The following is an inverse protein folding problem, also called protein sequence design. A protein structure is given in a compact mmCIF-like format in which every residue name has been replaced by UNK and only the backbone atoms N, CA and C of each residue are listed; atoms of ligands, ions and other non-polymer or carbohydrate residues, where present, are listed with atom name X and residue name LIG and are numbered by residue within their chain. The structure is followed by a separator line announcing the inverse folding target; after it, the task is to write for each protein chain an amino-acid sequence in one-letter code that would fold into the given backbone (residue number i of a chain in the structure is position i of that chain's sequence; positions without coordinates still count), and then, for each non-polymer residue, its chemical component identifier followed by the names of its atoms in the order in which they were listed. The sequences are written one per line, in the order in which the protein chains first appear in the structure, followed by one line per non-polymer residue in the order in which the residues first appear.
data_IF_282285650142
#
_entry.id   IF_282285650142
#
_cell.length_a   1.000
_cell.length_b   1.000
_cell.length_c   1.000
_cell.angle_alpha   90.00
_cell.angle_beta   90.00
_cell.angle_gamma   90.00
#
_symmetry.space_group_name_H-M   'P 1'
#
loop_
_entity.id
_entity.type
_entity.pdbx_description
1 polymer ?
#
# COMPACT_ATOMS: atom_id res chain seq x y z
N UNK A 1 -3.86 68.38 55.62
CA UNK A 1 -4.50 67.39 55.54
C UNK A 1 -2.77 66.45 55.43
N UNK A 2 -2.47 65.37 57.04
CA UNK A 2 -2.14 65.03 57.28
C UNK A 2 -2.37 63.52 57.89
N UNK A 3 -2.54 62.83 57.41
CA UNK A 3 -2.69 61.41 58.27
C UNK A 3 -1.98 59.90 57.80
N UNK A 4 -1.09 60.12 58.72
CA UNK A 4 -0.20 59.20 59.24
C UNK A 4 -0.95 57.82 59.27
N UNK A 5 -0.84 57.05 58.97
CA UNK A 5 -1.20 55.30 59.28
C UNK A 5 0.24 54.18 59.54
N UNK A 6 0.69 54.41 60.84
CA UNK A 6 1.44 53.04 61.01
C UNK A 6 0.49 52.03 61.00
N UNK A 7 1.15 50.97 60.17
CA UNK A 7 0.81 49.51 60.24
C UNK A 7 1.89 48.57 60.90
N UNK A 8 1.59 48.31 61.74
CA UNK A 8 2.78 47.33 62.47
C UNK A 8 2.71 45.76 62.09
N UNK A 9 3.36 45.50 61.41
CA UNK A 9 3.01 43.74 61.30
C UNK A 9 3.91 43.32 62.15
N UNK A 10 3.69 42.49 63.09
CA UNK A 10 4.48 41.35 63.93
C UNK A 10 4.20 40.42 63.17
N UNK A 11 5.41 40.13 62.63
CA UNK A 11 6.03 38.47 62.35
C UNK A 11 6.17 37.55 63.08
N UNK A 12 5.30 36.82 63.57
CA UNK A 12 5.91 35.82 64.93
C UNK A 12 6.91 34.49 64.26
N UNK A 13 7.73 34.68 64.06
CA UNK A 13 8.66 33.28 63.51
C UNK A 13 8.73 32.40 64.58
N UNK A 14 7.63 31.09 64.34
CA UNK A 14 7.74 29.96 64.78
C UNK A 14 9.07 29.29 64.43
N UNK A 15 10.49 29.15 65.16
CA UNK A 15 11.21 28.09 65.31
C UNK A 15 10.64 26.65 65.25
N UNK A 16 10.49 25.80 64.31
CA UNK A 16 10.00 24.59 64.89
C UNK A 16 11.15 23.99 64.43
N UNK A 17 12.11 23.41 65.60
CA UNK A 17 12.92 22.51 65.51
C UNK A 17 12.79 21.27 65.00
N UNK A 18 13.22 20.58 63.49
CA UNK A 18 13.55 19.49 63.17
C UNK A 18 14.72 18.69 63.16
N UNK A 19 14.67 17.67 64.03
CA UNK A 19 15.92 16.55 64.15
C UNK A 19 15.54 15.23 64.33
N UNK A 20 14.59 15.03 63.04
CA UNK A 20 13.98 13.76 62.82
C UNK A 20 13.56 13.45 61.35
N UNK A 21 14.01 14.95 60.58
CA UNK A 21 13.74 14.15 59.14
C UNK A 21 14.19 12.80 58.24
N UNK A 22 15.93 13.45 58.48
CA UNK A 22 16.36 12.24 57.78
C UNK A 22 15.97 11.13 57.44
N UNK A 23 15.53 10.39 58.59
CA UNK A 23 15.35 9.05 57.99
C UNK A 23 13.59 8.78 57.08
N UNK A 24 13.04 9.69 57.84
CA UNK A 24 11.38 9.61 56.96
C UNK A 24 11.87 10.40 55.25
N UNK A 25 12.96 10.65 54.83
CA UNK A 25 13.45 11.64 53.57
C UNK A 25 13.97 9.96 52.93
N UNK A 26 14.88 9.22 53.62
CA UNK A 26 15.69 8.41 53.16
C UNK A 26 14.99 6.76 53.04
N UNK A 27 13.94 6.99 53.39
CA UNK A 27 12.75 6.01 53.17
C UNK A 27 11.97 6.04 51.71
N UNK A 28 11.66 7.60 51.67
CA UNK A 28 10.98 8.09 50.74
C UNK A 28 12.10 7.68 49.37
N UNK A 29 13.04 8.43 49.17
CA UNK A 29 14.09 8.06 48.20
C UNK A 29 14.40 6.36 47.94
N UNK A 30 14.32 5.31 49.17
CA UNK A 30 14.06 3.91 48.81
C UNK A 30 13.25 3.70 47.84
N UNK A 31 12.09 4.21 48.27
CA UNK A 31 11.04 3.99 47.54
C UNK A 31 11.01 4.42 46.38
N UNK A 32 11.46 5.44 46.16
CA UNK A 32 11.55 6.61 44.54
C UNK A 32 12.62 5.61 43.63
N UNK A 33 13.84 5.19 44.13
CA UNK A 33 14.73 4.03 43.58
C UNK A 33 14.11 2.75 43.07
N UNK A 34 13.44 2.05 44.00
CA UNK A 34 12.64 0.85 43.79
C UNK A 34 11.61 0.72 42.51
N UNK A 35 10.58 1.88 42.52
CA UNK A 35 10.07 2.11 41.32
C UNK A 35 10.74 2.62 40.54
N UNK A 36 11.76 3.54 40.68
CA UNK A 36 12.64 3.73 39.37
C UNK A 36 12.95 2.63 38.78
N UNK A 37 13.62 1.72 39.10
CA UNK A 37 13.90 0.53 39.04
C UNK A 37 13.40 -0.32 38.03
N UNK A 38 11.95 -0.76 38.71
CA UNK A 38 10.56 -1.23 38.77
C UNK A 38 10.48 -0.97 37.15
N UNK A 39 10.20 0.59 36.85
CA UNK A 39 9.71 1.28 36.06
C UNK A 39 10.73 0.90 34.32
N UNK A 40 11.99 0.90 34.64
CA UNK A 40 13.04 1.17 34.16
C UNK A 40 13.37 -0.43 33.57
N UNK A 41 13.08 -1.52 34.05
CA UNK A 41 12.81 -2.77 33.69
C UNK A 41 11.72 -3.10 32.96
N UNK A 42 10.16 -2.61 33.27
CA UNK A 42 9.24 -2.43 32.44
C UNK A 42 9.17 -1.63 31.32
N UNK A 43 9.86 -0.65 30.95
CA UNK A 43 9.72 -0.22 29.65
C UNK A 43 11.32 -1.00 29.21
N UNK A 44 12.02 -1.71 29.54
CA UNK A 44 12.96 -2.41 29.05
C UNK A 44 12.38 -3.70 28.03
N UNK A 45 11.53 -4.47 28.55
CA UNK A 45 10.75 -5.73 28.38
C UNK A 45 9.63 -5.27 27.54
N UNK A 46 8.76 -3.89 27.77
CA UNK A 46 7.90 -3.34 26.81
C UNK A 46 8.65 -3.21 25.11
N UNK A 47 9.59 -2.51 25.23
CA UNK A 47 10.31 -2.05 24.58
C UNK A 47 11.02 -3.44 23.51
N UNK A 48 11.13 -4.63 24.50
CA UNK A 48 11.76 -5.46 23.49
C UNK A 48 10.30 -6.94 23.30
N UNK A 49 9.49 -6.82 23.93
CA UNK A 49 8.27 -7.31 23.28
C UNK A 49 7.66 -6.49 21.90
N UNK A 50 7.41 -5.33 21.75
CA UNK A 50 7.20 -4.40 21.02
C UNK A 50 8.21 -5.05 19.52
N UNK A 51 9.36 -4.92 19.78
CA UNK A 51 10.38 -5.49 18.45
C UNK A 51 10.10 -6.72 18.00
N UNK A 52 9.67 -7.47 19.19
CA UNK A 52 9.72 -8.87 18.74
C UNK A 52 7.84 -9.16 17.62
N UNK A 53 7.12 -8.22 18.00
CA UNK A 53 5.99 -8.30 17.16
C UNK A 53 6.02 -7.70 16.20
N UNK A 54 6.56 -6.44 15.97
CA UNK A 54 7.06 -5.32 14.60
C UNK A 54 8.06 -6.53 13.57
N UNK A 55 8.51 -7.40 14.31
CA UNK A 55 9.82 -8.94 13.53
C UNK A 55 8.86 -9.60 12.95
N UNK A 56 8.18 -10.37 13.76
CA UNK A 56 6.69 -10.95 13.35
C UNK A 56 5.93 -10.53 12.39
N UNK A 57 5.03 -8.99 12.12
CA UNK A 57 4.73 -8.63 11.08
C UNK A 57 5.93 -8.34 10.21
N UNK A 58 6.86 -8.42 10.13
CA UNK A 58 7.65 -8.14 8.86
C UNK A 58 7.49 -9.89 7.97
N UNK A 59 7.83 -10.55 9.00
CA UNK A 59 8.05 -12.41 8.21
C UNK A 59 6.44 -12.33 7.42
N UNK A 60 5.58 -11.91 8.34
CA UNK A 60 4.09 -12.26 7.61
C UNK A 60 4.06 -11.25 6.83
N UNK A 61 4.16 -9.95 6.54
CA UNK A 61 4.53 -9.28 5.07
C UNK A 61 4.98 -10.44 4.00
N UNK A 62 6.13 -10.38 4.75
CA UNK A 62 6.71 -11.01 3.17
C UNK A 62 6.90 -12.09 2.78
N UNK A 63 5.74 -13.01 3.48
CA UNK A 63 4.96 -14.12 3.13
C UNK A 63 3.65 -13.54 2.24
N UNK A 64 2.85 -13.09 3.09
CA UNK A 64 2.17 -12.53 2.25
C UNK A 64 2.19 -12.31 0.93
N UNK A 65 3.22 -11.49 0.38
CA UNK A 65 3.82 -10.69 -0.98
C UNK A 65 4.24 -11.74 -1.65
N UNK A 66 4.93 -13.05 -1.29
CA UNK A 66 5.16 -14.02 -1.64
C UNK A 66 3.80 -14.91 -2.30
N UNK A 67 3.10 -14.61 -1.34
CA UNK A 67 1.55 -15.61 -1.60
C UNK A 67 0.77 -14.63 -2.83
N UNK A 68 0.52 -13.55 -2.58
CA UNK A 68 -0.32 -12.74 -3.54
C UNK A 68 0.29 -12.52 -4.75
N UNK A 69 1.54 -12.46 -4.94
CA UNK A 69 2.54 -12.38 -5.91
C UNK A 69 2.62 -13.55 -7.10
N UNK A 70 2.69 -14.37 -5.85
CA UNK A 70 3.29 -15.79 -6.63
C UNK A 70 5.00 -15.57 -7.17
N UNK A 71 5.53 -14.66 -6.40
CA UNK A 71 6.63 -14.41 -7.29
C UNK A 71 7.67 -13.85 -5.89
N UNK A 72 8.92 -15.33 -5.74
CA UNK A 72 9.49 -15.52 -4.26
C UNK A 72 10.41 -14.65 -4.71
N UNK A 73 11.44 -14.63 -6.04
CA UNK A 73 12.30 -13.59 -6.81
C UNK A 73 12.08 -12.43 -6.60
N UNK A 74 10.99 -11.57 -6.81
CA UNK A 74 10.30 -10.31 -6.74
C UNK A 74 10.61 -9.88 -5.56
N UNK A 75 10.31 -10.34 -4.51
CA UNK A 75 10.58 -9.78 -2.65
C UNK A 75 12.28 -10.34 -2.74
N UNK A 76 12.45 -11.14 -2.84
CA UNK A 76 13.85 -11.56 -2.74
C UNK A 76 14.93 -10.49 -2.83
N UNK A 77 14.95 -10.45 -4.44
CA UNK A 77 15.65 -9.62 -5.11
C UNK A 77 15.83 -8.01 -4.88
N UNK A 78 14.23 -7.61 -4.03
CA UNK A 78 14.27 -6.52 -3.59
C UNK A 78 15.08 -6.32 -2.65
N UNK A 79 15.10 -7.27 -1.40
CA UNK A 79 15.33 -7.78 -0.16
C UNK A 79 17.21 -7.35 -0.67
N UNK A 80 17.69 -8.76 -1.36
CA UNK A 80 19.00 -8.31 -1.81
C UNK A 80 20.10 -7.03 -2.44
N UNK A 81 18.69 -6.39 -3.15
CA UNK A 81 19.65 -5.07 -3.63
C UNK A 81 19.50 -3.89 -2.72
N UNK A 82 18.40 -4.00 -1.37
CA UNK A 82 18.47 -3.61 -0.92
C UNK A 82 19.32 -3.55 0.64
N UNK A 83 20.05 -4.42 0.51
CA UNK A 83 20.90 -5.11 1.45
C UNK A 83 22.37 -4.98 0.46
N UNK A 84 22.55 -5.04 -0.61
CA UNK A 84 23.57 -4.55 -1.47
C UNK A 84 24.25 -2.86 -1.50
N UNK A 85 23.43 -2.51 -0.97
CA UNK A 85 23.87 -0.82 -1.20
C UNK A 85 24.17 -0.39 0.16
N UNK A 86 26.02 -0.22 0.19
CA UNK A 86 26.90 -0.56 1.28
C UNK A 86 26.62 0.51 1.72
N UNK A 87 26.53 1.86 0.91
CA UNK A 87 26.74 3.28 1.69
C UNK A 87 25.44 3.66 3.04
N UNK A 88 24.00 2.79 2.48
CA UNK A 88 23.33 3.37 3.65
C UNK A 88 22.98 4.76 3.47
N UNK A 89 21.54 4.93 4.28
CA UNK A 89 21.59 6.28 4.88
C UNK A 89 21.13 6.48 5.47
N UNK A 90 21.83 7.08 6.27
CA UNK A 90 21.82 7.30 7.72
C UNK A 90 20.94 8.66 8.21
N UNK A 91 19.56 8.32 8.95
CA UNK A 91 18.94 9.75 9.08
C UNK A 91 19.23 9.89 10.94
N UNK A 92 19.99 10.74 11.30
CA UNK A 92 20.60 11.42 12.40
C UNK A 92 19.21 12.29 12.63
N UNK A 93 18.28 12.35 12.77
CA UNK A 93 17.39 12.92 13.50
C UNK A 93 16.35 12.42 14.43
N UNK A 94 15.68 13.70 15.32
CA UNK A 94 15.09 12.84 16.58
C UNK A 94 13.85 12.41 16.30
N UNK A 95 13.23 12.37 14.93
CA UNK A 95 12.20 12.12 14.30
C UNK A 95 12.62 10.19 13.97
N UNK A 96 13.41 10.06 13.23
CA UNK A 96 14.13 8.80 12.99
C UNK A 96 13.32 7.40 14.08
N UNK A 97 12.98 7.42 15.33
CA UNK A 97 12.41 6.44 15.91
C UNK A 97 11.08 6.76 15.75
N UNK A 98 10.36 7.64 15.21
CA UNK A 98 9.09 7.54 14.96
C UNK A 98 8.48 7.00 13.46
N UNK A 99 9.44 7.33 12.68
CA UNK A 99 9.64 6.41 11.21
C UNK A 99 10.24 5.27 10.87
N UNK A 100 10.55 4.71 12.13
CA UNK A 100 11.77 3.76 12.02
C UNK A 100 10.71 2.58 11.00
N UNK A 101 9.16 2.39 10.87
CA UNK A 101 8.32 1.48 10.75
C UNK A 101 8.18 2.03 9.26
N UNK A 102 8.90 2.87 8.91
CA UNK A 102 7.77 2.96 7.48
C UNK A 102 9.83 3.11 6.85
N UNK A 103 10.79 1.86 7.23
CA UNK A 103 12.26 2.03 6.90
C UNK A 103 12.35 0.59 6.48
N UNK A 104 12.66 0.54 5.61
CA UNK A 104 13.18 -0.87 4.63
C UNK A 104 14.37 -1.44 5.13
N UNK A 105 15.11 -0.71 6.20
CA UNK A 105 16.44 -0.96 6.47
C UNK A 105 16.62 -0.70 7.89
N UNK A 106 17.63 -0.91 8.69
CA UNK A 106 17.99 -0.90 10.14
C UNK A 106 19.02 0.63 9.73
N UNK A 107 18.57 1.50 10.58
CA UNK A 107 19.10 3.13 10.91
C UNK A 107 20.19 3.25 11.31
N UNK A 108 20.36 2.16 12.37
CA UNK A 108 21.33 2.15 13.25
C UNK A 108 21.94 0.51 13.37
N UNK A 109 23.69 0.57 13.14
CA UNK A 109 24.50 -0.67 12.75
C UNK A 109 25.32 -0.67 14.17
N UNK A 110 24.59 -1.10 15.33
CA UNK A 110 25.57 -1.39 16.39
C UNK A 110 24.95 -3.00 17.10
N UNK A 111 26.04 -3.77 17.74
CA UNK A 111 25.99 -5.05 17.70
C UNK A 111 24.97 -5.48 19.35
N UNK A 112 24.96 -4.19 19.96
CA UNK A 112 23.61 -4.59 21.13
C UNK A 112 22.16 -4.29 20.39
N UNK A 113 21.79 -3.82 19.29
CA UNK A 113 20.85 -3.11 18.81
C UNK A 113 20.02 -4.14 18.05
N UNK A 114 20.58 -5.77 18.02
CA UNK A 114 19.85 -6.39 17.82
C UNK A 114 18.52 -7.04 18.34
N UNK A 115 18.63 -6.65 19.88
CA UNK A 115 17.46 -7.21 20.85
C UNK A 115 16.19 -5.85 20.38
N UNK A 116 16.71 -4.65 20.46
CA UNK A 116 15.86 -3.59 20.13
C UNK A 116 15.33 -3.27 18.97
N UNK A 117 15.79 -3.79 17.25
CA UNK A 117 15.46 -3.38 16.35
C UNK A 117 14.21 -4.14 15.82
N UNK A 118 12.99 -2.63 15.38
CA UNK A 118 12.15 -2.90 14.98
C UNK A 118 12.16 -3.97 13.78
N UNK A 119 13.48 -3.92 13.35
CA UNK A 119 13.36 -5.08 11.69
C UNK A 119 14.03 -6.06 12.03
N UNK A 120 13.92 -6.93 11.17
CA UNK A 120 14.74 -8.21 11.43
C UNK A 120 15.72 -8.45 10.54
N UNK A 121 16.88 -8.64 10.87
CA UNK A 121 18.34 -8.92 9.52
C UNK A 121 17.75 -9.25 8.48
N UNK A 122 17.94 -8.52 6.94
CA UNK A 122 17.50 -8.50 6.41
C UNK A 122 18.57 -10.07 5.59
N UNK A 123 19.20 -10.31 5.96
CA UNK A 123 19.98 -12.05 5.92
C UNK A 123 18.70 -13.01 6.38
N UNK A 124 18.19 -12.89 7.17
CA UNK A 124 17.11 -13.57 8.07
C UNK A 124 15.78 -13.48 7.24
N UNK A 125 15.13 -12.81 6.58
CA UNK A 125 14.34 -12.10 5.51
C UNK A 125 14.78 -13.27 4.69
N UNK A 126 15.88 -13.22 3.80
CA UNK A 126 16.20 -13.71 2.35
C UNK A 126 16.13 -15.35 2.59
N UNK A 127 16.81 -15.56 3.72
CA UNK A 127 16.55 -16.78 3.74
C UNK A 127 15.60 -17.79 4.31
N UNK A 128 14.49 -16.85 4.52
CA UNK A 128 13.22 -17.26 4.46
C UNK A 128 12.39 -17.46 3.83
N UNK A 129 12.45 -16.57 2.79
CA UNK A 129 11.63 -16.76 1.49
C UNK A 129 12.80 -17.43 0.25
N UNK A 130 14.07 -17.62 0.42
CA UNK A 130 14.45 -18.03 -0.66
C UNK A 130 15.66 -18.81 0.40
N UNK A 131 15.79 -20.42 0.99
CA UNK A 131 16.83 -20.96 2.08
C UNK A 131 17.83 -21.24 1.14
N UNK A 132 18.05 -21.63 -0.60
CA UNK A 132 19.28 -21.57 -1.15
C UNK A 132 19.91 -20.44 -1.21
N UNK A 133 19.44 -19.40 -0.60
CA UNK A 133 20.44 -18.22 -0.92
C UNK A 133 21.79 -18.37 -0.09
N UNK A 134 23.53 -18.01 -0.85
CA UNK A 134 24.25 -18.65 -0.71
C UNK A 134 25.05 -17.03 0.49
N UNK A 135 23.86 -16.13 0.90
CA UNK A 135 24.77 -14.71 1.41
C UNK A 135 25.63 -14.40 1.16
N UNK A 136 25.55 -13.97 0.17
CA UNK A 136 25.98 -12.74 -1.04
C UNK A 136 25.41 -11.80 -1.28
N UNK A 137 25.40 -10.77 -0.87
CA UNK A 137 24.68 -9.98 -1.61
C UNK A 137 25.49 -9.25 -3.02
N UNK A 138 24.65 -9.05 -3.79
CA UNK A 138 25.55 -9.11 -5.22
C UNK A 138 25.82 -7.49 -5.57
N UNK A 139 26.93 -7.07 -5.64
CA UNK A 139 27.21 -5.85 -5.99
C UNK A 139 26.94 -5.34 -7.00
N UNK A 140 25.91 -4.73 -7.49
CA UNK A 140 25.75 -4.07 -8.94
C UNK A 140 26.69 -2.73 -8.54
N UNK A 141 27.33 -3.19 -9.56
CA UNK A 141 28.47 -1.61 -10.40
C UNK A 141 27.39 -0.92 -10.50
N UNK A 142 27.41 0.57 -9.87
CA UNK A 142 26.88 1.78 -10.16
C UNK A 142 26.58 1.88 -11.42
N UNK A 143 26.11 1.43 -12.27
CA UNK A 143 25.67 1.84 -13.12
C UNK A 143 24.85 3.21 -13.16
N UNK A 144 25.24 4.59 -13.86
CA UNK A 144 24.96 5.81 -13.22
C UNK A 144 23.12 6.09 -13.40
N UNK A 145 22.99 6.51 -12.34
CA UNK A 145 21.54 7.14 -12.35
C UNK A 145 21.33 7.90 -13.76
N UNK A 146 20.54 7.29 -14.52
CA UNK A 146 19.37 8.07 -15.73
C UNK A 146 18.12 7.21 -14.93
N UNK A 147 17.59 7.87 -13.61
CA UNK A 147 16.57 7.91 -13.45
C UNK A 147 15.67 9.08 -13.07
N UNK A 148 14.88 9.78 -14.16
CA UNK A 148 14.32 10.83 -14.38
C UNK A 148 13.55 11.39 -15.85
N UNK A 149 14.66 10.97 -16.55
CA UNK A 149 14.52 11.48 -18.04
C UNK A 149 13.86 9.75 -19.23
N UNK A 150 12.53 9.82 -18.64
CA UNK A 150 12.22 9.51 -19.94
C UNK A 150 10.22 9.24 -19.68
N UNK A 151 9.83 10.35 -19.52
CA UNK A 151 8.26 10.47 -19.33
C UNK A 151 7.71 10.75 -20.64
N UNK A 152 8.23 9.95 -21.78
CA UNK A 152 7.80 9.87 -22.86
C UNK A 152 6.89 8.97 -23.19
N UNK A 153 5.61 9.00 -23.05
CA UNK A 153 4.71 8.10 -23.70
C UNK A 153 4.78 8.69 -25.47
N UNK A 154 5.01 7.01 -26.26
CA UNK A 154 5.61 7.11 -27.55
C UNK A 154 5.26 5.66 -27.74
N UNK A 155 4.67 5.49 -28.29
CA UNK A 155 3.80 3.80 -29.11
C UNK A 155 5.07 3.92 -30.00
N UNK A 156 4.89 2.73 -30.36
CA UNK A 156 4.81 1.80 -31.35
C UNK A 156 6.17 2.25 -32.69
N UNK A 157 6.86 0.99 -32.84
CA UNK A 157 7.68 1.02 -33.94
C UNK A 157 9.12 1.94 -34.35
N UNK A 158 10.11 1.32 -34.09
CA UNK A 158 10.91 1.08 -35.12
C UNK A 158 12.51 0.21 -34.94
N UNK A 159 12.21 -0.53 -36.21
CA UNK A 159 13.60 -1.45 -35.87
C UNK A 159 14.71 -1.39 -36.18
N UNK A 160 15.51 -2.08 -35.49
CA UNK A 160 17.24 -2.09 -35.90
C UNK A 160 18.10 -3.25 -35.16
N UNK A 161 18.58 -4.48 -35.60
CA UNK A 161 19.48 -5.20 -35.90
C UNK A 161 20.23 -5.65 -34.60
N UNK A 162 20.00 -6.92 -33.48
CA UNK A 162 21.14 -7.47 -33.35
C UNK A 162 20.17 -9.13 -33.05
N UNK A 163 20.76 -10.29 -33.33
CA UNK A 163 20.24 -11.69 -33.11
C UNK A 163 20.79 -12.02 -32.11
N UNK A 164 20.35 -11.72 -30.50
CA UNK A 164 21.05 -11.78 -29.30
C UNK A 164 19.43 -13.16 -28.70
N UNK A 165 19.96 -14.39 -28.61
CA UNK A 165 19.01 -15.53 -27.71
C UNK A 165 18.22 -15.03 -27.06
N UNK A 166 16.77 -16.02 -27.94
CA UNK A 166 15.62 -15.68 -27.28
C UNK A 166 14.97 -16.26 -25.76
N UNK A 167 15.43 -15.49 -24.80
CA UNK A 167 14.81 -15.47 -23.39
C UNK A 167 14.02 -14.44 -23.16
N UNK A 168 12.76 -14.13 -24.07
CA UNK A 168 12.14 -13.30 -23.29
C UNK A 168 11.74 -13.03 -22.56
N UNK A 169 12.13 -11.57 -21.71
CA UNK A 169 11.89 -10.89 -19.78
C UNK A 169 10.46 -11.33 -19.85
N UNK A 170 10.43 -11.74 -18.65
CA UNK A 170 8.92 -11.80 -18.09
C UNK A 170 7.99 -10.86 -18.26
N UNK A 171 8.39 -9.81 -19.10
CA UNK A 171 7.51 -8.66 -19.12
C UNK A 171 7.16 -8.77 -20.72
N UNK A 172 8.02 -9.44 -21.23
CA UNK A 172 7.81 -9.25 -22.97
C UNK A 172 6.52 -10.48 -23.30
N UNK A 173 6.93 -11.59 -22.35
CA UNK A 173 6.03 -12.55 -22.02
C UNK A 173 4.51 -11.91 -22.17
N UNK A 174 4.21 -11.31 -20.85
CA UNK A 174 3.32 -10.78 -20.34
C UNK A 174 2.64 -9.52 -21.37
N UNK A 175 3.23 -8.88 -22.02
CA UNK A 175 2.86 -7.87 -22.77
C UNK A 175 2.46 -8.85 -24.43
N UNK A 176 2.94 -9.81 -24.98
CA UNK A 176 2.48 -10.63 -25.84
C UNK A 176 1.36 -11.22 -25.75
N UNK A 177 0.97 -11.77 -24.77
CA UNK A 177 -0.21 -12.30 -24.05
C UNK A 177 -1.36 -11.55 -24.04
N UNK A 178 -1.65 -10.08 -23.27
CA UNK A 178 -1.97 -9.28 -23.38
C UNK A 178 -2.72 -8.80 -24.88
N UNK A 179 -1.88 -8.52 -25.83
CA UNK A 179 -1.65 -8.06 -27.10
C UNK A 179 -2.64 -9.09 -27.87
N UNK A 180 -2.16 -10.56 -27.52
CA UNK A 180 -2.80 -12.00 -28.06
C UNK A 180 -4.44 -11.86 -27.29
N UNK A 181 -5.03 -11.92 -25.86
CA UNK A 181 -6.35 -11.44 -25.82
C UNK A 181 -7.17 -10.09 -26.27
N UNK A 182 -6.11 -9.04 -26.50
CA UNK A 182 -7.00 -7.76 -27.04
C UNK A 182 -7.43 -7.77 -28.10
N UNK A 183 -6.39 -8.92 -29.11
CA UNK A 183 -6.86 -9.37 -30.96
C UNK A 183 -8.14 -9.96 -30.71
N UNK A 184 -8.98 -10.74 -29.92
CA UNK A 184 -9.91 -11.65 -29.62
C UNK A 184 -11.11 -10.73 -29.80
N UNK A 185 -10.95 -9.28 -29.03
CA UNK A 185 -12.22 -8.59 -28.96
C UNK A 185 -13.12 -7.97 -30.59
N UNK A 186 -13.66 -8.13 -30.66
CA UNK A 186 -13.99 -7.15 -31.67
C UNK A 186 -13.56 -5.79 -31.19
N UNK A 187 -13.41 -5.25 -32.68
CA UNK A 187 -12.49 -3.47 -32.75
C UNK A 187 -13.78 -2.59 -32.69
N UNK A 188 -15.44 -2.84 -32.57
CA UNK A 188 -16.45 -1.88 -31.85
C UNK A 188 -16.13 -1.79 -30.77
N UNK A 189 -16.27 -2.75 -29.91
CA UNK A 189 -16.06 -3.03 -28.72
C UNK A 189 -14.76 -2.84 -27.91
N UNK A 190 -13.98 -2.76 -28.84
CA UNK A 190 -12.44 -2.43 -28.03
C UNK A 190 -12.52 -0.57 -28.26
N UNK A 191 -13.13 0.02 -29.53
CA UNK A 191 -14.08 1.11 -29.41
C UNK A 191 -14.47 1.82 -28.11
N UNK A 192 -15.89 1.09 -27.80
CA UNK A 192 -16.40 1.71 -26.82
C UNK A 192 -15.43 1.91 -25.65
N UNK A 193 -14.62 0.71 -25.30
CA UNK A 193 -13.85 0.59 -24.19
C UNK A 193 -13.15 1.55 -23.43
N UNK A 194 -12.75 2.60 -24.83
CA UNK A 194 -11.94 3.21 -24.65
C UNK A 194 -12.22 4.66 -24.63
N UNK A 195 -13.42 5.19 -24.76
CA UNK A 195 -14.12 6.45 -24.83
C UNK A 195 -15.04 6.43 -23.77
N UNK A 196 -14.71 7.60 -22.66
CA UNK A 196 -15.01 8.00 -21.34
C UNK A 196 -16.54 7.83 -21.24
N UNK A 197 -17.14 8.09 -22.09
CA UNK A 197 -18.85 8.11 -22.32
C UNK A 197 -19.12 6.73 -22.10
N UNK A 198 -18.81 5.55 -23.49
CA UNK A 198 -19.33 4.68 -23.89
C UNK A 198 -18.50 3.56 -23.13
N UNK A 199 -17.74 3.94 -22.33
CA UNK A 199 -17.13 2.98 -21.52
C UNK A 199 -17.83 2.42 -20.19
N UNK A 200 -18.68 3.43 -19.30
CA UNK A 200 -19.50 2.99 -18.96
C UNK A 200 -20.40 1.97 -18.95
N UNK A 201 -20.70 1.86 -20.65
CA UNK A 201 -22.06 0.68 -20.73
C UNK A 201 -20.83 -0.47 -20.80
N UNK A 202 -19.76 -0.67 -20.77
CA UNK A 202 -19.24 -2.02 -20.37
C UNK A 202 -19.16 -2.23 -19.10
N UNK A 203 -18.80 -0.96 -18.38
CA UNK A 203 -19.49 -1.94 -16.85
C UNK A 203 -21.18 -2.37 -16.68
N UNK A 204 -22.17 -1.57 -17.29
CA UNK A 204 -23.55 -2.38 -17.55
C UNK A 204 -23.22 -3.66 -18.29
N UNK A 205 -22.73 -3.96 -19.04
CA UNK A 205 -22.88 -4.94 -20.17
C UNK A 205 -21.83 -6.13 -19.07
N UNK A 206 -20.41 -6.19 -18.28
CA UNK A 206 -20.16 -7.11 -17.67
C UNK A 206 -21.18 -7.90 -16.54
N UNK A 207 -22.02 -6.60 -16.11
CA UNK A 207 -23.08 -7.30 -14.99
C UNK A 207 -24.41 -7.66 -15.33
N UNK A 208 -24.51 -7.57 -16.45
CA UNK A 208 -25.50 -7.86 -17.70
C UNK A 208 -26.29 -9.16 -17.18
N UNK A 209 -26.88 -9.95 -16.46
CA UNK A 209 -27.09 -10.94 -16.05
C UNK A 209 -28.66 -11.66 -17.43
N UNK A 210 -28.86 -11.42 -18.36
CA UNK A 210 -30.41 -11.38 -18.66
C UNK A 210 -31.66 -11.07 -19.03
N UNK A 211 -31.82 -10.28 -17.68
CA UNK A 211 -33.44 -9.98 -17.33
C UNK A 211 -33.47 -8.94 -17.91
N UNK A 212 -34.68 -8.93 -18.09
CA UNK A 212 -35.65 -7.72 -18.48
C UNK A 212 -35.82 -6.67 -17.84
N UNK A 213 -35.37 -6.87 -17.06
CA UNK A 213 -35.26 -5.58 -15.52
C UNK A 213 -33.86 -4.74 -16.13
N UNK A 214 -33.12 -5.82 -15.92
CA UNK A 214 -31.67 -5.14 -16.42
C UNK A 214 -31.68 -4.31 -16.99
N UNK A 215 -32.13 -4.91 -18.83
CA UNK A 215 -32.27 -4.56 -19.93
C UNK A 215 -32.87 -3.10 -19.89
N UNK A 216 -34.41 -2.94 -19.65
CA UNK A 216 -34.97 -1.54 -19.52
C UNK A 216 -34.85 -0.40 -18.33
N UNK A 217 -33.85 -0.74 -17.53
CA UNK A 217 -32.92 0.05 -16.61
C UNK A 217 -31.48 0.48 -17.50
N UNK A 218 -30.87 -0.46 -18.16
CA UNK A 218 -29.60 -0.09 -18.60
C UNK A 218 -29.98 1.16 -19.62
N UNK A 219 -31.04 0.53 -20.34
CA UNK A 219 -31.43 1.30 -21.23
C UNK A 219 -32.07 2.49 -20.94
N UNK A 220 -32.34 3.08 -19.81
CA UNK A 220 -33.12 4.48 -19.30
C UNK A 220 -31.65 5.82 -18.73
N UNK A 221 -30.42 4.81 -18.99
CA UNK A 221 -29.03 5.57 -18.67
C UNK A 221 -28.48 5.49 -19.85
N UNK A 222 -28.42 5.18 -20.96
CA UNK A 222 -28.33 5.38 -22.50
C UNK A 222 -28.82 5.98 -22.87
N UNK A 223 -28.54 7.10 -23.48
CA UNK A 223 -29.34 8.15 -24.24
C UNK A 223 -29.50 7.67 -25.43
N UNK A 224 -31.31 8.22 -26.01
CA UNK A 224 -31.52 7.42 -27.53
C UNK A 224 -30.33 7.75 -28.51
N UNK A 225 -29.51 8.64 -28.48
CA UNK A 225 -29.27 8.43 -29.86
C UNK A 225 -27.97 7.56 -29.83
N UNK A 226 -27.62 7.33 -28.48
CA UNK A 226 -25.99 5.81 -28.35
C UNK A 226 -27.01 4.29 -28.12
N UNK A 227 -28.16 4.44 -27.98
CA UNK A 227 -29.13 3.13 -28.10
C UNK A 227 -29.03 2.27 -28.91
N UNK A 228 -29.08 2.56 -30.57
CA UNK A 228 -28.71 1.46 -31.39
C UNK A 228 -27.68 1.07 -31.35
N UNK A 229 -26.78 1.74 -31.68
CA UNK A 229 -25.23 1.26 -31.27
C UNK A 229 -24.83 0.50 -29.60
N UNK A 230 -24.73 0.81 -28.92
CA UNK A 230 -24.27 0.03 -27.70
C UNK A 230 -25.80 -1.08 -26.85
N UNK A 231 -27.03 -0.68 -26.91
CA UNK A 231 -27.73 -1.93 -26.96
C UNK A 231 -27.30 -3.46 -27.56
N UNK A 232 -27.29 -3.66 -28.52
CA UNK A 232 -26.60 -4.74 -29.15
C UNK A 232 -25.65 -5.50 -28.42
N UNK A 233 -24.79 -5.09 -27.98
CA UNK A 233 -23.33 -5.55 -27.05
C UNK A 233 -23.81 -6.06 -25.90
N UNK A 234 -25.21 -5.93 -25.29
CA UNK A 234 -25.63 -6.63 -24.32
C UNK A 234 -26.04 -8.32 -24.27
N UNK A 235 -26.46 -7.99 -26.18
CA UNK A 235 -26.83 -9.35 -26.55
C UNK A 235 -25.38 -10.25 -26.87
N UNK A 236 -23.98 -10.00 -26.88
CA UNK A 236 -23.27 -10.02 -27.30
C UNK A 236 -22.50 -11.14 -25.98
N UNK A 237 -22.25 -12.87 -26.29
CA UNK A 237 -21.80 -13.55 -25.75
C UNK A 237 -20.23 -13.71 -25.73
N UNK A 238 -19.79 -12.85 -24.36
CA UNK A 238 -18.38 -12.41 -24.42
C UNK A 238 -17.97 -13.70 -23.53
N UNK A 239 -16.60 -14.36 -24.13
CA UNK A 239 -16.39 -15.23 -23.20
C UNK A 239 -15.63 -14.78 -21.86
N UNK A 240 -16.04 -15.56 -21.08
CA UNK A 240 -15.55 -15.43 -19.69
C UNK A 240 -14.16 -14.93 -19.53
N UNK A 241 -12.81 -15.72 -20.24
CA UNK A 241 -11.80 -15.36 -19.92
C UNK A 241 -11.44 -13.40 -20.97
N UNK A 242 -12.26 -13.05 -21.83
CA UNK A 242 -12.03 -11.91 -21.88
C UNK A 242 -12.70 -10.76 -21.75
N UNK A 243 -13.61 -11.39 -20.45
CA UNK A 243 -14.67 -10.04 -19.31
C UNK A 243 -13.54 -9.04 -18.98
N UNK A 244 -12.16 -10.07 -17.93
CA UNK A 244 -11.34 -8.78 -17.19
C UNK A 244 -10.20 -7.93 -17.98
N UNK A 245 -10.16 -8.33 -19.02
CA UNK A 245 -9.12 -7.89 -20.21
C UNK A 245 -10.07 -6.71 -20.72
N UNK A 246 -11.44 -6.70 -20.88
CA UNK A 246 -12.07 -5.63 -21.55
C UNK A 246 -12.16 -4.56 -20.47
N UNK A 247 -12.84 -4.91 -19.22
CA UNK A 247 -12.63 -4.09 -18.17
C UNK A 247 -11.23 -3.50 -18.00
N UNK A 248 -10.28 -4.23 -17.77
CA UNK A 248 -8.83 -3.53 -17.27
C UNK A 248 -9.13 -2.19 -18.71
N UNK A 249 -9.00 -2.82 -19.72
CA UNK A 249 -9.15 -2.18 -21.27
C UNK A 249 -9.77 -0.63 -21.11
N UNK A 250 -11.17 -0.20 -20.23
CA UNK A 250 -11.94 0.36 -20.12
C UNK A 250 -11.34 0.93 -18.65
N UNK A 251 -10.64 0.54 -17.65
CA UNK A 251 -10.58 1.31 -16.60
C UNK A 251 -9.53 2.82 -16.98
N UNK A 252 -8.97 3.38 -18.02
CA UNK A 252 -8.92 4.59 -17.80
C UNK A 252 -9.41 5.38 -18.40
N UNK A 253 -10.61 4.86 -19.26
CA UNK A 253 -11.81 5.89 -19.65
C UNK A 253 -12.68 5.72 -18.63
N UNK A 254 -12.99 5.39 -17.84
CA UNK A 254 -13.47 5.56 -16.10
C UNK A 254 -12.84 5.83 -15.41
N UNK A 255 -12.06 6.25 -15.38
CA UNK A 255 -11.25 6.78 -14.29
C UNK A 255 -10.70 8.00 -14.43
N UNK A 256 -11.11 8.70 -16.28
CA UNK A 256 -11.46 9.94 -16.46
C UNK A 256 -12.51 10.61 -16.40
N UNK A 257 -13.20 10.15 -15.87
CA UNK A 257 -14.98 10.23 -15.63
C UNK A 257 -14.85 11.55 -14.33
N UNK A 258 -15.49 12.69 -14.33
CA UNK A 258 -16.11 13.18 -13.24
C UNK A 258 -16.69 12.29 -12.29
N UNK A 259 -16.20 13.07 -10.57
CA UNK A 259 -16.84 12.84 -9.77
C UNK A 259 -18.07 12.57 -9.48
N UNK A 260 -18.94 13.57 -10.47
CA UNK A 260 -20.32 13.15 -9.93
C UNK A 260 -21.05 12.69 -11.14
N UNK A 261 -19.89 12.29 -12.10
CA UNK A 261 -20.10 10.95 -13.36
C UNK A 261 -19.87 9.54 -12.62
N UNK A 262 -19.11 9.68 -11.92
CA UNK A 262 -18.79 8.40 -10.83
C UNK A 262 -19.81 7.74 -9.54
N UNK A 263 -19.77 8.51 -9.52
CA UNK A 263 -21.09 9.05 -7.96
C UNK A 263 -22.39 8.34 -9.07
N UNK A 264 -22.61 8.95 -9.24
CA UNK A 264 -23.96 8.23 -10.94
C UNK A 264 -24.19 7.11 -11.40
N UNK A 265 -22.59 6.45 -11.84
CA UNK A 265 -22.20 5.20 -12.39
C UNK A 265 -22.38 4.18 -11.50
N UNK A 266 -21.74 4.20 -9.91
CA UNK A 266 -22.00 3.75 -9.00
C UNK A 266 -22.99 3.38 -8.76
N UNK A 267 -24.11 4.11 -8.39
CA UNK A 267 -25.26 4.13 -8.26
C UNK A 267 -26.13 3.44 -9.05
N UNK A 268 -25.82 3.52 -10.19
CA UNK A 268 -26.50 2.60 -11.12
C UNK A 268 -26.52 0.99 -10.99
N UNK A 269 -24.68 0.99 -11.13
CA UNK A 269 -24.02 -0.29 -10.84
C UNK A 269 -24.93 -1.13 -9.53
N UNK A 270 -24.84 -0.57 -8.46
CA UNK A 270 -25.54 -0.85 -7.27
C UNK A 270 -27.22 -1.13 -7.72
N UNK A 271 -28.22 -0.06 -8.32
CA UNK A 271 -29.01 -0.69 -8.20
C UNK A 271 -29.25 -2.14 -9.28
N UNK A 272 -28.56 -2.38 -10.31
CA UNK A 272 -28.61 -3.31 -11.21
C UNK A 272 -27.83 -4.77 -10.21
N UNK A 273 -27.04 -4.27 -9.75
CA UNK A 273 -27.09 -6.15 -8.82
C UNK A 273 -27.96 -5.80 -7.57
N UNK A 274 -28.83 -5.06 -7.39
CA UNK A 274 -30.06 -5.61 -5.98
C UNK A 274 -30.99 -6.09 -7.06
N UNK A 275 -31.38 -6.44 -8.27
CA UNK A 275 -32.15 -7.02 -9.38
C UNK A 275 -32.33 -8.36 -9.38
N UNK A 276 -31.02 -9.03 -8.70
CA UNK A 276 -31.19 -10.51 -8.60
C UNK A 276 -31.28 -11.15 -7.10
N UNK A 277 -31.17 -10.30 -6.15
CA UNK A 277 -30.64 -9.93 -4.52
C UNK A 277 -29.52 -11.25 -4.33
N UNK A 278 -28.71 -12.00 -5.29
CA UNK A 278 -27.47 -12.26 -5.10
C UNK A 278 -26.01 -11.40 -5.78
N UNK A 279 -25.08 -10.49 -4.90
CA UNK A 279 -24.11 -9.92 -5.30
C UNK A 279 -23.25 -11.23 -5.49
N UNK A 280 -22.72 -10.97 -6.92
CA UNK A 280 -21.66 -12.29 -7.64
C UNK A 280 -20.36 -11.75 -7.01
N UNK A 281 -19.14 -12.46 -7.03
CA UNK A 281 -17.69 -11.77 -7.46
C UNK A 281 -17.48 -11.00 -8.37
N UNK A 282 -18.21 -11.00 -9.33
CA UNK A 282 -17.72 -9.90 -10.66
C UNK A 282 -18.77 -8.86 -10.37
N UNK A 283 -19.57 -8.79 -9.92
CA UNK A 283 -20.28 -7.71 -9.96
C UNK A 283 -19.43 -6.71 -8.51
N UNK A 284 -19.21 -7.36 -7.49
CA UNK A 284 -18.31 -6.97 -6.71
C UNK A 284 -17.43 -6.28 -6.81
N UNK A 285 -16.29 -6.87 -7.65
CA UNK A 285 -14.92 -6.86 -8.53
C UNK A 285 -15.21 -5.04 -9.67
N UNK A 286 -16.26 -5.17 -9.85
CA UNK A 286 -16.53 -4.08 -10.98
C UNK A 286 -17.08 -2.79 -10.51
N UNK A 287 -17.61 -3.39 -8.65
CA UNK A 287 -18.54 -2.10 -8.59
C UNK A 287 -16.65 -1.31 -7.49
N UNK A 288 -16.31 -2.23 -6.75
CA UNK A 288 -15.66 -1.84 -5.71
C UNK A 288 -13.75 -1.24 -6.81
N UNK A 289 -13.93 -1.47 -7.81
CA UNK A 289 -12.45 -1.13 -8.94
C UNK A 289 -13.33 0.24 -9.41
N UNK A 290 -14.21 0.50 -9.13
CA UNK A 290 -14.69 2.15 -9.64
C UNK A 290 -15.24 2.83 -8.36
N UNK A 291 -14.58 2.94 -7.31
CA UNK A 291 -15.25 3.13 -6.03
C UNK A 291 -13.66 3.92 -6.33
#
# INVERSE_FOLDING_TARGET
GHLILDNSNSTRHVSRSSSDSNKGFAVIILIAIVCLVLGWLGTLFGNMIKAAISRQREFLADASAVQFTRNDQGIAGALKKIGSNVQGSTLNTKASDEMSHMMFGQSKLSGFSSLFATHPPLDERIRRIEPNWDGIYAQHSHAQNTAFDNEQVSGFAVGGGSPASQSASPSEQLSETGQQLISQLPPELVDIAREPYSARFIAFALMFDGSDIQREMIKLYVPLASQSTLLPWLDYDLPLHLRFPLLELALPALKSLSEAQKISLCKVLRELSETDNQYSLAEWCVINLLE
#
